data_IF_704841626101
#
_entry.id   IF_704841626101
#
_cell.length_a   1.000
_cell.length_b   1.000
_cell.length_c   1.000
_cell.angle_alpha   90.00
_cell.angle_beta   90.00
_cell.angle_gamma   90.00
#
_symmetry.space_group_name_H-M   'P 1'
#
loop_
_entity.id
_entity.type
_entity.pdbx_description
1 polymer ?
#
# COMPACT_ATOMS: atom_id res chain seq x y z
N UNK A 1 -22.96 10.25 12.26
CA UNK A 1 -21.52 10.37 12.39
C UNK A 1 -20.83 11.00 11.84
N UNK A 2 -20.00 12.33 12.58
CA UNK A 2 -18.64 12.81 11.18
C UNK A 2 -17.88 11.43 10.96
N UNK A 3 -17.57 12.01 9.50
CA UNK A 3 -16.29 11.29 8.73
C UNK A 3 -15.13 11.38 9.70
N UNK A 4 -14.27 10.27 9.71
CA UNK A 4 -12.92 9.87 10.51
C UNK A 4 -12.19 10.51 9.47
N UNK A 5 -11.82 11.92 9.48
CA UNK A 5 -10.70 11.92 8.51
C UNK A 5 -9.07 11.85 8.66
N UNK A 6 -8.72 10.89 7.19
CA UNK A 6 -7.48 10.54 7.42
C UNK A 6 -6.53 11.57 8.28
N UNK A 7 -6.33 13.12 7.95
CA UNK A 7 -5.62 14.06 8.15
C UNK A 7 -5.80 13.93 9.70
N UNK A 8 -6.57 13.30 10.74
CA UNK A 8 -6.55 13.42 12.05
C UNK A 8 -5.23 12.18 12.43
N UNK A 9 -5.46 11.18 11.62
CA UNK A 9 -4.39 10.38 12.33
C UNK A 9 -3.11 9.78 11.21
N UNK A 10 -2.87 10.91 10.59
CA UNK A 10 -1.69 11.28 9.52
C UNK A 10 -0.51 11.02 10.29
N UNK A 11 -0.14 11.71 11.71
CA UNK A 11 1.02 11.03 12.68
C UNK A 11 1.07 9.99 12.90
N UNK A 12 0.13 9.08 13.16
CA UNK A 12 0.13 7.53 13.37
C UNK A 12 1.02 6.78 12.99
N UNK A 13 1.93 6.48 13.63
CA UNK A 13 2.67 5.25 12.76
C UNK A 13 1.83 3.86 12.21
N UNK A 14 1.04 3.25 13.22
CA UNK A 14 -0.17 2.16 12.43
C UNK A 14 -0.69 2.34 11.53
N UNK A 15 -1.49 3.49 11.62
CA UNK A 15 -2.14 4.30 10.83
C UNK A 15 -1.62 4.18 9.47
N UNK A 16 -0.17 4.73 9.02
CA UNK A 16 0.35 4.92 8.37
C UNK A 16 0.78 3.64 7.58
N UNK A 17 1.17 2.47 8.52
CA UNK A 17 1.08 1.40 7.71
C UNK A 17 0.05 0.62 7.26
N UNK A 18 -1.15 0.89 7.82
CA UNK A 18 -2.35 0.16 7.16
C UNK A 18 -2.72 1.07 6.01
N UNK A 19 -2.34 2.51 6.07
CA UNK A 19 -2.83 3.53 4.55
C UNK A 19 -2.10 2.80 3.70
N UNK A 20 -0.86 2.65 3.72
CA UNK A 20 0.04 1.93 3.09
C UNK A 20 -0.41 0.55 2.44
N UNK A 21 -0.60 -0.31 3.15
CA UNK A 21 -1.03 -1.44 2.48
C UNK A 21 -2.52 -1.72 1.90
N UNK A 22 -3.05 -0.32 2.16
CA UNK A 22 -4.12 -0.24 1.28
C UNK A 22 -4.42 0.57 0.52
N UNK A 23 -3.16 1.46 -0.18
CA UNK A 23 -2.71 1.79 -1.02
C UNK A 23 -2.43 1.45 -1.73
N UNK A 24 -1.63 -0.03 -1.38
CA UNK A 24 -0.76 -1.00 -2.67
C UNK A 24 -1.60 -2.17 -3.07
N UNK A 25 -2.88 -2.27 -2.18
CA UNK A 25 -3.92 -3.05 -2.37
C UNK A 25 -3.02 -4.82 -1.84
N UNK A 26 -2.24 -4.51 -0.77
CA UNK A 26 -2.04 -5.42 -0.27
C UNK A 26 -2.92 -6.00 0.96
N UNK A 27 -4.13 -5.42 1.60
CA UNK A 27 -4.84 -5.36 2.09
C UNK A 27 -5.78 -3.87 2.58
N UNK A 28 -6.70 -4.43 2.27
CA UNK A 28 -7.98 -3.21 1.97
C UNK A 28 -8.26 -2.80 3.44
N UNK A 29 -8.07 -1.37 3.31
CA UNK A 29 -8.69 -1.06 4.94
C UNK A 29 -9.86 0.36 4.86
N UNK A 30 -10.56 0.54 5.62
CA UNK A 30 -11.38 1.34 5.50
C UNK A 30 -11.56 2.41 6.76
N UNK A 31 -10.60 3.38 6.77
CA UNK A 31 -10.82 4.05 7.86
C UNK A 31 -12.54 4.82 8.55
N UNK A 32 -13.02 5.27 8.08
CA UNK A 32 -14.59 5.20 8.02
C UNK A 32 -15.30 3.96 8.78
N UNK A 33 -14.97 2.70 8.21
CA UNK A 33 -15.69 1.86 8.83
C UNK A 33 -14.82 1.12 9.65
N UNK A 34 -13.69 1.20 9.74
CA UNK A 34 -13.10 0.40 10.84
C UNK A 34 -12.71 0.72 12.00
N UNK A 35 -12.62 2.18 11.89
CA UNK A 35 -12.07 3.37 13.11
C UNK A 35 -12.70 4.23 13.73
N UNK A 36 -13.26 4.48 14.98
CA UNK A 36 -14.48 5.59 15.26
C UNK A 36 -13.54 6.62 15.89
N UNK A 37 -14.33 8.01 15.84
CA UNK A 37 -14.35 9.16 15.98
C UNK A 37 -12.47 9.36 17.07
N UNK A 38 -12.67 8.16 18.33
CA UNK A 38 -11.99 7.73 19.28
C UNK A 38 -10.31 7.40 18.86
N UNK A 39 -10.43 6.78 17.99
CA UNK A 39 -9.31 6.16 16.87
C UNK A 39 -9.40 4.34 17.35
N UNK A 40 -10.53 4.30 18.48
CA UNK A 40 -10.92 2.48 18.42
C UNK A 40 -11.25 1.56 17.16
N UNK A 41 -10.77 0.58 17.14
CA UNK A 41 -11.17 -0.61 16.44
C UNK A 41 -12.85 -0.72 16.55
N UNK A 42 -13.55 -1.00 15.30
CA UNK A 42 -14.56 -1.45 15.86
C UNK A 42 -14.57 -2.81 15.71
N UNK A 43 -14.07 -3.27 14.64
CA UNK A 43 -13.87 -4.69 14.67
C UNK A 43 -12.30 -5.29 14.58
N UNK A 44 -11.19 -5.59 15.61
CA UNK A 44 -9.88 -5.58 15.33
C UNK A 44 -9.99 -6.74 14.36
N UNK A 45 -10.45 -8.02 15.14
CA UNK A 45 -10.13 -9.33 14.60
C UNK A 45 -10.44 -9.54 12.77
N UNK A 46 -10.86 -8.57 12.19
CA UNK A 46 -11.29 -8.35 11.04
C UNK A 46 -9.90 -8.00 10.37
N UNK A 47 -9.82 -6.56 11.03
CA UNK A 47 -8.37 -5.77 10.49
C UNK A 47 -6.79 -6.69 10.64
N UNK A 48 -6.61 -7.20 11.54
CA UNK A 48 -5.61 -8.11 12.26
C UNK A 48 -5.78 -9.61 12.30
N UNK A 49 -6.34 -9.92 11.35
CA UNK A 49 -6.76 -11.62 10.50
C UNK A 49 -5.48 -11.82 10.69
N UNK A 50 -5.21 -13.54 10.97
CA UNK A 50 -4.43 -14.03 11.00
C UNK A 50 -3.08 -14.14 9.27
N UNK A 51 -4.43 -14.03 8.64
CA UNK A 51 -3.89 -13.96 6.79
C UNK A 51 -3.81 -12.53 6.09
N UNK A 52 -3.98 -11.66 7.30
CA UNK A 52 -3.75 -9.93 7.02
C UNK A 52 -2.12 -9.74 6.87
N UNK A 53 -1.93 -8.89 5.57
CA UNK A 53 -0.75 -8.41 5.61
C UNK A 53 -0.21 -7.42 6.68
N UNK A 54 -1.08 -6.51 7.59
CA UNK A 54 -1.14 -5.79 8.77
C UNK A 54 -0.11 -6.84 9.92
N UNK A 55 -0.86 -8.14 9.92
CA UNK A 55 -0.57 -9.42 11.17
C UNK A 55 1.10 -9.45 10.81
N UNK A 56 1.50 -9.69 9.45
CA UNK A 56 2.48 -10.52 9.07
C UNK A 56 3.55 -9.10 8.90
N UNK A 57 3.33 -8.13 8.93
CA UNK A 57 4.17 -6.79 9.52
C UNK A 57 4.33 -6.90 10.62
N UNK A 58 3.74 -6.84 11.89
CA UNK A 58 3.83 -6.35 12.73
C UNK A 58 4.04 -8.33 13.64
N UNK A 59 4.29 -9.30 13.60
CA UNK A 59 4.64 -10.39 13.43
C UNK A 59 6.43 -10.25 13.00
N UNK A 60 6.88 -9.89 11.84
CA UNK A 60 7.77 -9.19 11.79
C UNK A 60 8.54 -8.57 12.34
N UNK A 61 8.02 -7.31 13.15
CA UNK A 61 8.35 -6.55 13.85
C UNK A 61 9.14 -7.41 15.39
N UNK A 62 7.97 -8.17 16.15
CA UNK A 62 8.39 -8.80 16.88
C UNK A 62 9.49 -9.59 16.68
N UNK A 63 9.28 -10.65 15.83
CA UNK A 63 10.62 -11.48 15.46
C UNK A 63 11.99 -10.92 15.18
N UNK A 64 12.05 -9.06 14.97
CA UNK A 64 13.33 -8.44 14.26
C UNK A 64 13.59 -8.19 15.88
N UNK A 65 12.55 -7.73 16.29
CA UNK A 65 13.35 -7.37 17.96
C UNK A 65 13.41 -8.40 19.09
N UNK A 66 12.64 -9.69 19.03
CA UNK A 66 13.33 -11.32 19.31
C UNK A 66 15.15 -10.85 19.06
N UNK A 67 14.90 -11.02 17.74
CA UNK A 67 16.68 -11.43 17.07
C UNK A 67 17.00 -10.59 17.54
N UNK A 68 16.92 -8.93 17.62
CA UNK A 68 17.46 -7.87 18.32
C UNK A 68 18.55 -8.04 19.40
N UNK A 69 17.05 -8.11 20.32
CA UNK A 69 17.30 -8.71 21.68
C UNK A 69 19.02 -9.97 22.26
N UNK A 70 18.49 -11.21 21.21
CA UNK A 70 19.19 -12.13 21.37
C UNK A 70 20.51 -11.82 20.98
N UNK A 71 20.45 -10.84 19.69
CA UNK A 71 22.11 -10.21 19.60
C UNK A 71 22.51 -9.50 19.72
N UNK A 72 21.91 -8.39 20.48
CA UNK A 72 22.88 -7.14 20.75
C UNK A 72 22.79 -7.24 22.52
N UNK A 73 22.16 -7.59 23.21
CA UNK A 73 22.14 -8.56 25.07
C UNK A 73 23.42 -8.78 24.96
N UNK A 74 24.21 -8.41 25.96
CA UNK A 74 24.93 -9.39 26.16
C UNK A 74 25.14 -9.97 27.67
N UNK A 75 24.38 -9.23 28.81
CA UNK A 75 23.87 -9.41 29.47
C UNK A 75 22.76 -10.21 29.71
N UNK A 76 22.96 -11.96 30.19
CA UNK A 76 22.07 -12.82 30.46
C UNK A 76 20.85 -12.67 30.75
N UNK A 77 21.00 -12.16 32.10
CA UNK A 77 19.68 -11.74 33.09
C UNK A 77 18.65 -10.22 32.45
N UNK A 78 19.06 -9.29 31.67
CA UNK A 78 18.54 -8.46 31.11
C UNK A 78 18.10 -8.82 29.63
N UNK A 79 18.91 -10.08 29.15
CA UNK A 79 18.31 -10.93 27.86
C UNK A 79 16.85 -11.65 28.06
N UNK A 80 16.98 -12.37 29.13
CA UNK A 80 15.80 -12.92 29.74
C UNK A 80 14.92 -12.63 30.12
N UNK A 81 15.21 -11.34 31.17
CA UNK A 81 14.06 -10.27 31.45
C UNK A 81 13.43 -10.00 30.26
N UNK A 82 13.79 -9.31 29.16
CA UNK A 82 13.34 -9.52 27.73
C UNK A 82 12.73 -10.15 27.01
N UNK A 83 13.00 -11.11 27.11
CA UNK A 83 12.63 -12.35 25.90
C UNK A 83 11.46 -13.13 27.01
N UNK A 84 11.23 -12.53 28.24
CA UNK A 84 10.30 -13.14 29.23
C UNK A 84 8.82 -12.60 29.30
N UNK A 85 9.02 -11.12 28.88
CA UNK A 85 7.94 -9.85 28.44
C UNK A 85 7.71 -9.99 27.02
N UNK A 86 8.49 -10.26 25.91
CA UNK A 86 8.37 -10.19 24.42
C UNK A 86 7.84 -11.56 23.79
N UNK A 87 8.29 -12.77 25.02
CA UNK A 87 7.57 -13.86 24.58
C UNK A 87 8.85 -14.50 23.67
N UNK A 88 9.40 -15.73 23.36
CA UNK A 88 10.29 -16.50 22.94
C UNK A 88 10.30 -16.97 21.29
N UNK A 89 8.97 -16.60 20.33
CA UNK A 89 8.36 -17.13 19.50
C UNK A 89 8.38 -18.64 19.03
N UNK A 90 8.00 -19.02 17.96
CA UNK A 90 7.68 -20.04 17.62
C UNK A 90 9.55 -20.37 17.82
N UNK A 91 9.80 -22.20 18.44
CA UNK A 91 11.45 -22.60 18.44
C UNK A 91 12.17 -22.36 16.86
N UNK A 92 13.39 -21.95 16.88
CA UNK A 92 13.46 -22.14 15.59
C UNK A 92 14.22 -23.20 14.92
N UNK A 93 13.53 -23.64 14.18
CA UNK A 93 14.58 -24.81 13.64
C UNK A 93 16.04 -24.47 13.25
N UNK A 94 16.20 -25.11 14.44
CA UNK A 94 18.00 -25.79 14.35
C UNK A 94 18.49 -25.62 13.09
N UNK A 95 19.17 -25.21 12.16
CA UNK A 95 19.87 -25.66 10.88
C UNK A 95 20.57 -26.74 11.82
N UNK A 96 20.24 -28.21 11.62
CA UNK A 96 20.83 -29.35 11.43
C UNK A 96 22.21 -29.17 11.33
N UNK A 97 23.51 -29.70 12.15
CA UNK A 97 24.76 -29.67 11.68
C UNK A 97 24.19 -31.21 10.82
N UNK A 98 24.82 -30.92 9.56
CA UNK A 98 24.74 -32.10 8.41
C UNK A 98 25.36 -33.16 8.99
N UNK A 99 24.94 -34.49 9.32
CA UNK A 99 25.52 -35.62 9.02
C UNK A 99 23.93 -36.69 8.54
N UNK A 100 24.25 -36.68 7.21
CA UNK A 100 24.00 -37.97 6.51
C UNK A 100 25.03 -39.04 7.43
N UNK A 101 24.42 -39.76 8.06
CA UNK A 101 24.76 -41.59 7.47
C UNK A 101 23.71 -42.51 7.44
N UNK A 102 24.05 -42.94 6.62
CA UNK A 102 23.47 -43.92 5.20
C UNK A 102 23.62 -45.34 6.47
N UNK A 103 22.87 -46.22 6.70
CA UNK A 103 22.86 -47.49 7.47
C UNK A 103 23.82 -48.01 6.69
N UNK A 104 24.45 -49.16 6.52
CA UNK A 104 24.69 -50.46 6.31
C UNK A 104 25.34 -51.03 7.23
N UNK A 105 25.61 -52.66 7.59
CA UNK A 105 25.87 -53.31 8.89
C UNK A 105 27.23 -53.56 9.09
N UNK A 106 27.25 -54.06 10.26
CA UNK A 106 28.60 -54.91 10.73
C UNK A 106 29.66 -55.83 10.22
N UNK A 107 30.32 -55.79 10.87
CA UNK A 107 30.65 -57.47 12.30
C UNK A 107 31.38 -56.37 13.44
N UNK A 108 30.76 -57.51 14.42
CA UNK A 108 31.78 -57.78 15.77
C UNK A 108 32.69 -58.28 15.50
N UNK A 109 33.96 -58.06 16.55
CA UNK A 109 33.70 -58.14 17.70
C UNK A 109 34.81 -57.80 19.20
N UNK A 110 34.71 -58.73 20.33
CA UNK A 110 35.63 -58.57 21.19
C UNK A 110 35.58 -57.60 22.37
N UNK A 111 34.89 -57.71 23.48
CA UNK A 111 35.58 -58.24 24.74
C UNK A 111 35.92 -57.33 25.57
N UNK A 112 35.92 -56.85 26.36
CA UNK A 112 36.67 -56.70 27.51
C UNK A 112 36.09 -54.80 28.64
N UNK A 113 35.39 -55.10 29.24
CA UNK A 113 35.76 -56.33 31.05
C UNK A 113 36.34 -55.29 31.88
N UNK A 114 35.10 -54.94 32.87
CA UNK A 114 35.75 -54.19 34.26
C UNK A 114 35.33 -53.15 34.88
N UNK A 115 33.96 -53.09 35.90
CA UNK A 115 34.26 -52.18 37.06
C UNK A 115 34.30 -51.23 37.52
N UNK A 116 33.08 -50.37 37.99
CA UNK A 116 33.18 -49.27 38.58
C UNK A 116 33.29 -49.71 39.76
N UNK A 117 34.02 -48.54 40.87
CA UNK A 117 33.22 -48.36 41.92
C UNK A 117 33.26 -47.11 41.58
N UNK A 118 31.79 -45.90 42.96
CA UNK A 118 31.72 -45.19 43.61
C UNK A 118 32.69 -44.94 44.39
N UNK A 119 33.18 -43.68 44.73
CA UNK A 119 33.61 -43.09 46.01
C UNK A 119 33.24 -41.09 46.34
N UNK A 120 32.50 -41.61 47.31
CA UNK A 120 32.76 -39.98 47.65
C UNK A 120 33.57 -39.69 48.56
N UNK A 121 33.78 -38.30 48.06
CA UNK A 121 34.45 -37.46 49.42
C UNK A 121 33.87 -36.08 49.17
N UNK A 122 33.61 -36.08 50.21
CA UNK A 122 33.02 -34.46 50.62
C UNK A 122 34.18 -33.25 50.51
N UNK A 123 34.65 -32.46 50.41
CA UNK A 123 35.68 -31.20 51.26
C UNK A 123 34.89 -29.97 50.46
N UNK A 124 34.31 -29.16 51.35
CA UNK A 124 34.15 -27.56 51.47
C UNK A 124 35.07 -26.72 51.29
N UNK A 125 35.13 -25.82 50.54
CA UNK A 125 35.23 -24.42 50.71
C UNK A 125 35.56 -23.89 49.49
N UNK A 126 34.93 -22.72 49.17
CA UNK A 126 34.96 -21.06 48.17
C UNK A 126 33.78 -21.18 47.27
N UNK A 127 33.17 -19.91 47.95
CA UNK A 127 32.54 -19.25 46.89
C UNK A 127 32.58 -19.46 45.07
N UNK A 128 32.00 -20.07 44.53
CA UNK A 128 31.58 -19.34 42.87
C UNK A 128 29.90 -19.78 42.79
N UNK A 129 28.92 -18.39 42.81
CA UNK A 129 27.95 -18.00 43.01
C UNK A 129 27.12 -18.18 41.47
N UNK A 130 27.24 -19.68 41.43
CA UNK A 130 26.52 -20.54 40.17
C UNK A 130 25.42 -19.08 39.60
N UNK A 131 26.35 -18.67 38.63
CA UNK A 131 24.99 -18.02 37.94
C UNK A 131 24.30 -19.20 36.72
N UNK A 132 23.24 -19.25 37.53
CA UNK A 132 22.38 -19.75 37.39
C UNK A 132 21.72 -19.47 35.72
N UNK A 133 22.65 -19.59 35.03
CA UNK A 133 22.06 -19.98 33.25
C UNK A 133 21.29 -20.67 33.23
N UNK A 134 19.86 -19.97 33.72
CA UNK A 134 18.25 -20.51 33.33
C UNK A 134 18.08 -20.69 32.00
N UNK A 135 18.29 -22.09 31.47
CA UNK A 135 17.98 -22.35 29.70
C UNK A 135 16.89 -21.68 29.54
N UNK A 136 17.16 -20.81 28.44
CA UNK A 136 15.74 -19.82 27.62
C UNK A 136 14.73 -20.57 26.98
N UNK A 137 15.29 -22.06 26.98
CA UNK A 137 13.15 -23.44 27.21
C UNK A 137 12.68 -22.50 27.99
N UNK A 138 12.56 -21.88 29.55
CA UNK A 138 12.12 -21.00 29.91
C UNK A 138 10.80 -20.05 30.01
N UNK A 139 11.20 -19.65 29.03
CA UNK A 139 10.57 -17.82 28.19
C UNK A 139 9.44 -18.65 27.49
N UNK A 140 7.81 -18.23 27.61
CA UNK A 140 7.02 -18.20 26.93
C UNK A 140 6.95 -18.47 25.54
N UNK A 141 6.00 -18.74 25.04
CA UNK A 141 6.20 -18.85 23.41
C UNK A 141 5.30 -17.45 23.21
N UNK A 142 4.29 -17.08 23.37
CA UNK A 142 3.28 -15.98 23.66
C UNK A 142 3.27 -15.33 24.96
N UNK A 143 2.99 -13.71 25.10
CA UNK A 143 3.42 -13.45 26.27
C UNK A 143 1.72 -12.41 26.05
N UNK A 144 1.09 -12.03 26.91
CA UNK A 144 0.08 -10.83 26.96
C UNK A 144 0.48 -9.51 26.53
N UNK A 145 1.62 -8.65 26.32
CA UNK A 145 2.08 -8.37 25.40
C UNK A 145 2.46 -8.11 23.87
N UNK A 146 3.20 -9.80 23.74
CA UNK A 146 2.83 -10.10 22.26
C UNK A 146 1.24 -10.30 21.75
N UNK A 147 0.74 -10.68 22.59
CA UNK A 147 -0.91 -10.27 21.85
C UNK A 147 -1.19 -9.25 21.59
N UNK A 148 -1.01 -7.78 22.44
CA UNK A 148 -1.43 -7.25 22.49
C UNK A 148 -0.90 -6.05 21.60
N UNK A 149 0.48 -6.57 20.91
CA UNK A 149 1.18 -5.48 20.18
C UNK A 149 0.52 -5.95 18.16
N UNK A 150 0.75 -7.54 18.91
CA UNK A 150 0.02 -8.45 17.06
C UNK A 150 -1.67 -8.20 17.23
N UNK A 151 -2.54 -8.09 18.11
CA UNK A 151 -4.08 -7.31 17.94
C UNK A 151 -4.58 -5.94 18.68
N UNK A 152 -3.73 -5.29 18.39
CA UNK A 152 -4.15 -3.64 18.86
C UNK A 152 -6.06 -3.73 18.70
N UNK A 153 -6.26 -2.81 20.02
CA UNK A 153 -7.56 -2.32 20.42
C UNK A 153 -7.80 -0.86 19.79
N UNK A 154 -6.54 -0.45 19.34
CA UNK A 154 -6.90 1.05 19.26
C UNK A 154 -5.36 1.70 18.33
N UNK A 155 -5.84 2.62 17.80
CA UNK A 155 -5.15 3.24 17.16
C UNK A 155 -4.31 4.44 18.09
N UNK A 156 -5.24 4.87 18.11
CA UNK A 156 -5.10 6.01 19.38
C UNK A 156 -4.09 5.49 20.60
N UNK A 157 -4.57 4.83 21.16
CA UNK A 157 -3.83 3.89 22.21
C UNK A 157 -2.47 2.79 21.78
N UNK A 158 -2.16 2.77 20.69
CA UNK A 158 -0.95 1.55 20.32
C UNK A 158 0.15 1.72 20.87
N UNK A 159 0.48 2.71 20.90
CA UNK A 159 2.10 3.63 21.24
C UNK A 159 1.88 3.20 22.77
N UNK A 160 1.15 3.45 23.41
CA UNK A 160 1.21 3.27 24.79
C UNK A 160 0.78 2.14 25.44
N UNK A 161 0.22 1.13 24.42
CA UNK A 161 0.02 -0.38 24.88
C UNK A 161 1.49 -0.77 24.64
N UNK A 162 2.34 -0.64 23.55
CA UNK A 162 3.45 -1.13 23.25
C UNK A 162 4.50 -1.01 24.30
N UNK A 163 4.41 0.37 24.95
CA UNK A 163 5.94 0.91 26.11
C UNK A 163 5.22 0.72 27.14
N UNK A 164 4.28 0.96 27.65
CA UNK A 164 3.88 0.79 29.11
C UNK A 164 4.07 -0.26 29.72
N UNK A 165 3.86 -1.44 29.04
CA UNK A 165 3.93 -2.89 29.24
C UNK A 165 5.05 -3.33 29.06
N UNK A 166 6.05 -2.40 29.21
CA UNK A 166 7.81 -3.22 29.33
C UNK A 166 7.87 -2.34 30.21
N UNK A 167 8.43 -2.81 31.50
CA UNK A 167 9.48 -2.29 32.61
C UNK A 167 10.14 -1.38 31.85
N UNK A 168 10.02 0.33 32.71
CA UNK A 168 11.04 1.49 32.39
C UNK A 168 12.22 0.86 32.29
N UNK A 169 12.69 0.52 33.12
CA UNK A 169 14.24 0.46 32.95
C UNK A 169 14.94 -0.60 31.96
N UNK A 170 14.01 -1.60 31.12
CA UNK A 170 14.18 -2.32 30.18
C UNK A 170 14.23 -1.94 28.97
N UNK A 171 13.05 -0.84 28.83
CA UNK A 171 12.77 0.02 28.02
C UNK A 171 13.69 1.14 27.20
N UNK A 172 14.46 1.69 28.40
CA UNK A 172 15.52 2.67 28.69
C UNK A 172 16.47 1.89 27.99
N UNK A 173 16.89 0.50 28.08
CA UNK A 173 17.97 -0.16 28.21
C UNK A 173 17.97 -0.35 26.53
N UNK A 174 17.24 -0.83 25.89
CA UNK A 174 16.32 -1.36 24.82
C UNK A 174 16.44 -0.08 23.92
N UNK A 175 16.27 1.12 24.23
CA UNK A 175 15.95 2.39 23.12
C UNK A 175 17.81 2.41 23.36
N UNK A 176 18.79 2.31 24.33
CA UNK A 176 20.22 2.65 24.15
C UNK A 176 20.80 1.14 23.23
N UNK A 177 20.56 0.52 23.58
CA UNK A 177 20.83 -1.09 22.68
C UNK A 177 21.07 -0.80 21.25
N UNK A 178 19.72 -0.26 21.01
CA UNK A 178 18.93 -0.20 19.53
C UNK A 178 19.34 1.26 19.03
N UNK A 179 19.96 2.18 19.82
CA UNK A 179 20.40 3.33 19.21
C UNK A 179 19.40 4.47 18.62
N UNK A 180 18.25 3.65 19.48
CA UNK A 180 16.85 5.01 19.54
C UNK A 180 16.80 6.28 19.64
N UNK A 181 16.83 7.54 18.83
CA UNK A 181 16.77 8.11 19.66
C UNK A 181 15.97 8.74 20.37
N UNK A 182 15.78 9.85 21.82
CA UNK A 182 15.05 10.52 22.27
C UNK A 182 13.87 11.07 21.65
N UNK A 183 14.34 11.82 20.28
CA UNK A 183 13.38 12.70 19.55
C UNK A 183 13.03 11.67 18.34
N UNK A 184 11.43 11.95 17.93
CA UNK A 184 11.13 11.43 16.70
C UNK A 184 11.99 11.64 15.64
N UNK A 185 12.34 11.20 14.65
CA UNK A 185 12.91 10.93 13.27
C UNK A 185 12.08 11.23 12.22
N UNK A 186 10.58 10.89 12.20
CA UNK A 186 9.61 11.38 11.55
C UNK A 186 8.92 12.16 11.42
N UNK A 187 7.73 12.83 10.50
CA UNK A 187 6.68 13.44 11.38
C UNK A 187 5.79 12.70 11.93
N UNK A 188 5.83 11.55 12.37
CA UNK A 188 4.88 10.55 13.55
C UNK A 188 4.94 11.23 14.69
N UNK A 189 3.67 11.79 15.67
CA UNK A 189 3.71 12.17 16.70
C UNK A 189 3.74 10.96 17.81
N UNK A 190 3.77 9.54 17.48
CA UNK A 190 4.25 8.36 17.85
C UNK A 190 5.41 8.51 18.76
N UNK A 191 5.72 7.56 19.80
CA UNK A 191 6.85 7.36 20.86
C UNK A 191 8.00 6.85 19.12
N UNK A 192 9.49 7.06 19.18
CA UNK A 192 10.50 6.66 18.52
C UNK A 192 10.92 5.23 19.07
N UNK A 193 10.20 4.65 19.96
CA UNK A 193 10.76 3.40 19.86
C UNK A 193 9.53 2.68 18.59
N UNK A 194 8.12 2.78 18.92
CA UNK A 194 7.09 2.40 18.19
C UNK A 194 7.56 2.60 16.64
N UNK A 195 7.53 3.75 16.43
CA UNK A 195 8.29 3.46 15.27
C UNK A 195 9.22 2.93 14.45
N UNK A 196 10.57 3.11 15.49
CA UNK A 196 11.62 1.76 15.16
C UNK A 196 11.01 0.06 14.86
N UNK A 197 10.11 0.25 15.82
CA UNK A 197 9.34 -1.43 15.46
C UNK A 197 8.70 -1.47 14.62
N UNK A 198 7.75 -0.61 14.35
CA UNK A 198 7.07 -0.82 12.67
C UNK A 198 7.82 -0.82 11.75
N UNK A 199 9.30 -0.05 11.32
CA UNK A 199 10.56 0.17 10.19
C UNK A 199 11.00 -1.05 10.71
N UNK A 200 11.29 -1.21 11.49
CA UNK A 200 12.13 -2.76 11.34
C UNK A 200 11.13 -4.11 10.88
N UNK A 201 10.01 -3.62 11.56
CA UNK A 201 8.93 -5.10 11.06
C UNK A 201 8.41 -4.64 9.44
N UNK A 202 8.37 -3.55 8.97
CA UNK A 202 7.99 -3.77 7.78
C UNK A 202 9.12 -3.61 6.67
N UNK A 203 10.33 -3.37 7.02
CA UNK A 203 11.34 -4.04 6.17
C UNK A 203 11.70 -5.45 6.36
N UNK A 204 11.77 -6.25 7.28
CA UNK A 204 11.49 -7.36 8.18
C UNK A 204 10.59 -8.35 6.81
N UNK A 205 9.03 -7.81 7.04
CA UNK A 205 7.90 -8.25 6.25
C UNK A 205 8.56 -8.21 5.37
N UNK A 206 9.25 -7.29 4.36
CA UNK A 206 9.18 -6.79 2.70
C UNK A 206 10.30 -8.30 2.43
N UNK A 207 11.35 -8.46 3.19
CA UNK A 207 12.69 -9.18 2.51
C UNK A 207 11.86 -10.59 2.54
N UNK A 208 10.77 -10.93 3.24
CA UNK A 208 9.98 -12.11 3.67
C UNK A 208 8.54 -12.24 2.36
N UNK A 209 8.28 -11.05 1.75
CA UNK A 209 7.21 -11.35 0.71
C UNK A 209 8.05 -11.50 -0.31
N UNK A 210 7.59 -12.09 -1.46
CA UNK A 210 7.92 -12.42 -2.84
C UNK A 210 8.45 -11.03 -3.55
N UNK A 211 9.34 -11.32 -4.41
CA UNK A 211 9.84 -10.49 -5.02
C UNK A 211 9.08 -9.47 -5.75
N UNK A 212 8.32 -10.04 -6.94
CA UNK A 212 7.43 -9.72 -7.24
C UNK A 212 5.86 -8.90 -6.66
N UNK A 213 5.65 -9.47 -5.45
CA UNK A 213 4.80 -8.69 -4.32
C UNK A 213 5.26 -7.75 -4.23
N UNK A 214 6.42 -7.55 -3.72
CA UNK A 214 6.84 -6.17 -3.30
C UNK A 214 7.12 -5.05 -4.61
N UNK A 215 7.74 -5.56 -5.67
CA UNK A 215 7.17 -4.73 -7.32
C UNK A 215 6.10 -4.30 -7.48
N UNK A 216 4.96 -4.95 -7.02
CA UNK A 216 3.69 -4.58 -7.10
C UNK A 216 3.23 -3.08 -6.40
N UNK A 217 4.16 -3.82 -5.16
CA UNK A 217 3.50 -2.61 -4.15
C UNK A 217 4.55 -1.31 -4.48
N UNK A 218 5.48 -1.09 -4.68
CA UNK A 218 6.69 -0.04 -5.60
C UNK A 218 5.51 0.56 -6.65
N UNK A 219 5.52 -0.54 -7.43
CA UNK A 219 4.97 0.72 -8.90
C UNK A 219 3.50 1.31 -8.19
N UNK A 220 2.28 0.30 -7.12
CA UNK A 220 1.05 1.35 -6.75
C UNK A 220 1.69 2.94 -5.87
N UNK A 221 3.02 2.47 -5.59
CA UNK A 221 3.70 4.16 -5.19
C UNK A 221 3.80 4.84 -6.27
N UNK A 222 3.86 4.66 -7.43
CA UNK A 222 3.69 5.81 -8.88
C UNK A 222 5.01 5.74 -8.90
N UNK A 223 5.51 4.66 -8.91
CA UNK A 223 6.99 4.47 -9.51
C UNK A 223 7.22 3.72 -10.65
N UNK A 224 7.72 4.51 -11.39
CA UNK A 224 7.79 3.89 -12.96
C UNK A 224 8.61 2.68 -13.48
N UNK A 225 8.18 1.96 -14.07
CA UNK A 225 8.42 0.60 -14.34
C UNK A 225 9.63 0.51 -14.81
N UNK A 226 10.40 1.16 -15.35
CA UNK A 226 11.69 1.68 -16.34
C UNK A 226 12.68 2.20 -14.89
N UNK A 227 12.12 2.89 -14.13
CA UNK A 227 13.49 3.01 -12.85
C UNK A 227 13.61 1.91 -12.36
N UNK A 228 12.06 0.98 -11.60
CA UNK A 228 12.12 -0.14 -10.66
C UNK A 228 13.23 -1.20 -11.67
N UNK A 229 12.94 -1.25 -13.20
CA UNK A 229 13.91 -2.19 -13.46
C UNK A 229 15.63 -1.94 -13.87
N UNK A 230 15.74 -0.71 -13.85
CA UNK A 230 17.30 -0.33 -13.63
C UNK A 230 17.59 0.05 -12.18
N UNK A 231 17.13 0.22 -11.35
CA UNK A 231 18.06 -0.48 -9.98
C UNK A 231 18.07 -1.80 -9.97
N UNK A 232 16.82 -2.39 -9.44
CA UNK A 232 16.74 -3.72 -9.56
C UNK A 232 17.96 -4.70 -10.59
N UNK A 233 18.22 -4.40 -11.82
CA UNK A 233 19.10 -4.84 -12.63
C UNK A 233 20.68 -4.50 -11.95
N UNK A 234 20.96 -3.46 -11.62
CA UNK A 234 22.16 -2.51 -11.31
C UNK A 234 22.45 -3.72 -9.89
N UNK A 235 21.61 -4.14 -9.24
CA UNK A 235 21.41 -4.30 -7.85
C UNK A 235 21.88 -6.15 -8.08
N UNK A 236 20.91 -7.00 -8.66
CA UNK A 236 20.87 -8.13 -9.34
C UNK A 236 22.42 -8.44 -9.76
N UNK A 237 22.78 -7.72 -10.94
CA UNK A 237 24.31 -7.48 -11.28
C UNK A 237 25.56 -7.91 -10.42
N UNK A 238 25.19 -7.25 -8.94
CA UNK A 238 26.14 -7.11 -7.95
C UNK A 238 26.10 -8.12 -6.89
N UNK A 239 24.93 -8.81 -7.04
CA UNK A 239 24.49 -10.10 -5.95
C UNK A 239 24.82 -11.14 -6.78
N UNK A 240 25.38 -12.36 -6.75
CA UNK A 240 25.78 -13.62 -7.18
C UNK A 240 24.59 -14.09 -7.44
N UNK A 241 23.75 -14.49 -8.35
CA UNK A 241 22.45 -15.22 -8.60
C UNK A 241 21.82 -16.39 -8.11
N UNK A 242 22.61 -16.44 -6.87
CA UNK A 242 21.71 -17.47 -6.05
C UNK A 242 21.28 -17.75 -4.64
N UNK A 243 21.06 -16.39 -4.12
CA UNK A 243 20.12 -16.16 -3.50
C UNK A 243 19.04 -14.62 -3.98
N UNK A 244 17.91 -15.29 -4.42
CA UNK A 244 17.16 -13.83 -4.74
C UNK A 244 16.43 -12.99 -3.43
N UNK A 245 17.03 -12.46 -2.78
CA UNK A 245 17.03 -11.47 -2.11
C UNK A 245 16.65 -10.29 -2.36
N UNK A 246 15.62 -9.78 -1.52
CA UNK A 246 15.13 -8.34 -2.45
C UNK A 246 16.64 -7.27 -1.94
N UNK A 247 16.11 -6.32 -2.84
CA UNK A 247 17.15 -5.62 -3.15
C UNK A 247 17.22 -4.86 -1.66
N UNK A 248 17.91 -4.21 -0.64
CA UNK A 248 18.06 -3.39 0.27
C UNK A 248 17.59 -2.00 0.00
N UNK A 249 18.00 -1.12 -0.99
CA UNK A 249 17.39 -0.17 -1.42
C UNK A 249 15.65 0.18 -1.99
N UNK A 250 14.99 -1.29 -2.26
CA UNK A 250 13.70 -1.56 -2.73
C UNK A 250 12.81 -1.04 -1.32
N UNK A 251 13.72 -1.87 -0.09
CA UNK A 251 13.17 -2.37 1.15
C UNK A 251 12.96 -0.58 1.73
N UNK A 252 14.19 -0.13 1.64
CA UNK A 252 14.33 1.41 2.14
C UNK A 252 13.46 2.41 1.54
N UNK A 253 13.41 2.26 -0.06
CA UNK A 253 12.36 2.75 -0.79
C UNK A 253 10.90 3.06 0.14
N UNK A 254 10.25 1.36 0.01
CA UNK A 254 8.94 1.54 0.90
C UNK A 254 9.10 2.17 2.18
N UNK A 255 10.22 2.06 3.42
CA UNK A 255 10.08 2.28 4.50
C UNK A 255 10.19 4.07 4.57
N UNK A 256 10.66 4.80 3.47
CA UNK A 256 10.80 6.10 3.33
C UNK A 256 9.87 6.43 3.06
N UNK A 257 8.85 5.72 1.75
CA UNK A 257 7.58 6.26 1.42
C UNK A 257 6.46 6.20 3.18
N UNK A 258 6.71 5.01 3.83
CA UNK A 258 5.61 5.24 4.68
C UNK A 258 6.53 6.05 6.34
N UNK A 259 7.75 6.16 6.39
CA UNK A 259 8.14 6.90 7.50
C UNK A 259 8.93 7.92 6.80
N UNK A 260 8.35 9.32 6.18
CA UNK A 260 8.96 10.17 5.55
C UNK A 260 10.11 11.01 6.82
N UNK A 261 11.80 11.36 6.22
CA UNK A 261 12.40 12.12 7.15
C UNK A 261 11.72 13.70 6.54
N UNK A 262 11.80 14.70 7.80
CA UNK A 262 11.53 15.67 7.44
C UNK A 262 12.77 16.43 6.86
N UNK A 263 12.42 17.10 5.63
CA UNK A 263 13.42 17.70 4.40
C UNK A 263 14.17 19.12 5.78
N UNK A 264 14.27 19.07 6.77
CA UNK A 264 15.05 20.44 7.44
C UNK A 264 15.72 19.90 8.85
N UNK A 265 16.64 18.47 8.88
CA UNK A 265 17.73 17.87 9.11
C UNK A 265 18.56 18.47 8.38
N UNK A 266 18.78 19.69 7.86
CA UNK A 266 20.08 20.43 7.30
C UNK A 266 19.79 21.68 8.06
N UNK A 267 20.62 22.08 8.82
CA UNK A 267 20.53 23.16 9.54
C UNK A 267 20.05 24.28 8.37
N UNK A 268 18.83 24.96 9.41
CA UNK A 268 18.81 25.94 8.60
C UNK A 268 18.82 27.43 9.28
N UNK A 269 19.27 27.97 8.05
CA UNK A 269 20.29 29.59 8.70
C UNK A 269 19.09 30.54 9.54
N UNK A 270 18.99 30.79 10.18
CA UNK A 270 18.69 31.63 11.03
C UNK A 270 17.71 32.83 10.47
N UNK A 271 17.81 33.04 9.21
CA UNK A 271 17.58 34.28 8.52
C UNK A 271 16.03 33.87 7.65
N UNK A 272 15.31 32.63 7.58
CA UNK A 272 14.23 32.75 6.49
C UNK A 272 12.84 33.23 7.17
N UNK A 273 11.80 33.82 6.76
CA UNK A 273 10.82 34.34 7.04
C UNK A 273 10.06 33.20 7.87
N UNK A 274 9.23 33.04 8.48
CA UNK A 274 8.66 31.79 8.59
C UNK A 274 7.00 31.76 8.32
N UNK A 275 7.30 31.90 6.76
CA UNK A 275 6.05 31.82 5.66
C UNK A 275 6.48 31.25 4.53
N UNK A 276 7.98 30.98 4.39
CA UNK A 276 8.41 30.66 3.13
C UNK A 276 9.30 29.06 2.99
N UNK A 277 9.43 28.75 4.46
CA UNK A 277 10.34 27.39 4.98
C UNK A 277 8.65 26.14 5.04
N UNK A 278 7.59 26.34 4.31
CA UNK A 278 6.65 25.63 4.59
C UNK A 278 6.09 25.23 3.22
N UNK A 279 6.36 24.93 2.20
CA UNK A 279 6.01 23.97 1.33
C UNK A 279 6.08 22.79 2.24
N UNK A 280 4.97 22.40 2.88
CA UNK A 280 5.41 21.20 3.94
C UNK A 280 5.65 20.11 2.73
N UNK A 281 6.43 19.08 2.96
CA UNK A 281 6.49 17.83 1.94
C UNK A 281 4.95 16.76 2.23
N UNK A 282 3.72 17.26 0.79
CA UNK A 282 2.83 17.29 0.67
C UNK A 282 2.98 15.61 0.78
N UNK A 283 2.35 14.91 2.68
CA UNK A 283 2.63 13.30 2.43
C UNK A 283 1.23 12.55 1.49
N UNK A 284 2.68 12.49 0.59
CA UNK A 284 1.57 11.35 -0.51
C UNK A 284 0.76 9.84 -0.10
N UNK A 285 1.29 9.79 0.52
CA UNK A 285 0.51 8.14 1.39
C UNK A 285 -0.61 8.89 2.04
N UNK A 286 -0.89 9.73 2.77
CA UNK A 286 -2.29 9.90 3.54
C UNK A 286 -3.45 10.77 1.93
N UNK A 287 -2.69 11.28 1.48
CA UNK A 287 -3.90 12.03 0.18
C UNK A 287 -4.10 10.86 -0.64
N UNK A 288 -2.87 10.17 -0.93
CA UNK A 288 -3.50 8.87 -1.93
C UNK A 288 -4.33 8.27 -1.19
N UNK A 289 -4.55 7.50 0.12
CA UNK A 289 -5.07 7.43 0.87
C UNK A 289 -6.94 7.98 0.87
N UNK A 290 -6.68 9.84 1.32
CA UNK A 290 -7.99 10.30 1.22
C UNK A 290 -8.66 10.04 -0.32
N UNK A 291 -7.55 9.95 -1.37
CA UNK A 291 -8.14 10.42 -2.70
C UNK A 291 -8.81 8.68 -3.24
N UNK A 292 -8.44 7.71 -2.44
CA UNK A 292 -8.64 6.22 -2.95
C UNK A 292 -10.28 5.92 -2.70
N UNK A 293 -10.37 6.93 -0.94
CA UNK A 293 -11.47 6.99 -0.35
C UNK A 293 -12.84 7.98 -0.78
N UNK A 294 -12.53 9.00 -1.23
CA UNK A 294 -13.46 9.55 -2.23
C UNK A 294 -14.43 9.03 -2.78
N UNK A 295 -15.92 9.74 -2.04
CA UNK A 295 -16.96 8.93 -2.76
C UNK A 295 -17.32 9.74 -3.86
N UNK A 296 -17.10 9.09 -5.27
CA UNK A 296 -17.49 10.01 -6.34
C UNK A 296 -19.27 10.48 -6.04
N UNK A 297 -19.29 11.19 -5.45
CA UNK A 297 -20.95 11.66 -5.96
C UNK A 297 -21.20 11.98 -7.53
N UNK A 298 -21.72 10.52 -8.27
CA UNK A 298 -22.24 10.62 -9.18
C UNK A 298 -23.36 11.63 -9.27
N UNK A 299 -23.24 13.07 -9.24
CA UNK A 299 -24.35 13.51 -9.58
C UNK A 299 -25.40 12.82 -10.79
N UNK A 300 -26.66 12.58 -10.41
CA UNK A 300 -27.27 12.21 -11.58
C UNK A 300 -28.16 13.08 -11.86
N UNK A 301 -27.29 14.06 -12.80
CA UNK A 301 -27.60 15.12 -13.90
C UNK A 301 -28.51 14.25 -15.24
N UNK A 302 -29.38 13.14 -15.09
CA UNK A 302 -30.31 12.49 -16.11
C UNK A 302 -31.44 12.68 -15.11
N UNK A 303 -32.37 13.94 -14.87
CA UNK A 303 -33.68 13.70 -14.45
C UNK A 303 -34.07 15.02 -15.58
N UNK A 304 -34.89 14.53 -16.78
CA UNK A 304 -35.79 15.70 -17.09
C UNK A 304 -35.62 16.75 -18.33
N UNK A 305 -35.76 16.67 -19.21
CA UNK A 305 -36.30 17.27 -20.49
C UNK A 305 -37.62 17.37 -20.38
N UNK A 306 -38.48 18.60 -20.77
CA UNK A 306 -39.62 19.06 -21.23
C UNK A 306 -40.22 19.10 -20.32
N UNK A 307 -41.37 20.54 -20.39
CA UNK A 307 -42.14 20.97 -19.80
C UNK A 307 -42.41 22.60 -19.37
N UNK A 308 -42.60 23.36 -20.76
CA UNK A 308 -43.05 24.85 -20.66
C UNK A 308 -43.61 25.86 -19.71
N UNK A 309 -43.52 26.88 -19.91
CA UNK A 309 -43.98 27.90 -19.31
C UNK A 309 -44.43 28.32 -17.73
N UNK A 310 -44.18 29.99 -17.22
CA UNK A 310 -45.33 30.61 -16.73
C UNK A 310 -44.43 31.22 -15.66
N UNK A 311 -44.05 32.70 -15.77
CA UNK A 311 -43.95 33.63 -14.47
C UNK A 311 -44.64 34.06 -13.46
N UNK A 312 -43.94 34.08 -12.34
CA UNK A 312 -44.47 35.05 -11.41
C UNK A 312 -43.97 34.86 -9.94
N UNK A 313 -42.98 35.85 -9.96
CA UNK A 313 -42.76 36.60 -8.77
C UNK A 313 -42.53 36.46 -7.06
N UNK A 314 -41.91 37.15 -6.77
CA UNK A 314 -41.85 36.87 -4.98
C UNK A 314 -41.94 36.11 -3.92
N UNK A 315 -41.51 35.92 -2.62
CA UNK A 315 -40.64 36.77 -2.14
C UNK A 315 -39.75 35.81 -0.53
N UNK A 316 -38.82 36.28 -0.44
CA UNK A 316 -38.21 36.01 0.67
C UNK A 316 -38.09 34.94 1.91
N UNK A 317 -36.87 34.39 2.42
CA UNK A 317 -35.68 34.52 3.64
C UNK A 317 -34.95 33.87 3.48
N UNK A 318 -33.71 34.21 3.90
CA UNK A 318 -32.48 33.58 4.62
C UNK A 318 -32.59 32.40 5.63
N UNK A 319 -32.01 31.91 5.40
CA UNK A 319 -30.27 31.77 5.78
C UNK A 319 -29.56 30.49 5.31
N UNK A 320 -28.57 30.41 4.81
CA UNK A 320 -27.32 30.46 4.49
C UNK A 320 -26.47 29.29 5.38
N UNK A 321 -26.37 28.58 4.56
CA UNK A 321 -25.44 27.60 4.28
C UNK A 321 -24.11 28.03 3.86
N UNK A 322 -22.52 27.80 4.04
CA UNK A 322 -21.38 28.19 3.33
C UNK A 322 -20.81 27.50 2.53
N UNK A 323 -21.20 28.52 0.83
CA UNK A 323 -20.39 29.15 -0.25
C UNK A 323 -19.69 28.02 -0.36
N UNK A 324 -19.75 27.77 -1.24
CA UNK A 324 -19.29 26.64 -2.54
C UNK A 324 -18.70 27.62 -3.32
N UNK A 325 -17.27 28.21 -3.40
CA UNK A 325 -16.91 29.05 -4.53
C UNK A 325 -17.05 28.43 -6.37
N UNK A 326 -17.60 29.43 -6.40
CA UNK A 326 -17.82 29.19 -8.06
C UNK A 326 -17.05 30.37 -8.37
N UNK A 327 -16.12 29.36 -9.29
CA UNK A 327 -15.24 30.76 -10.14
C UNK A 327 -15.99 31.01 -11.05
N UNK A 328 -16.20 32.38 -11.19
CA UNK A 328 -17.43 32.99 -12.26
C UNK A 328 -15.93 33.11 -13.13
N UNK A 329 -16.47 32.51 -14.32
CA UNK A 329 -15.48 32.33 -15.66
C UNK A 329 -16.31 33.82 -16.29
N UNK A 330 -16.13 34.51 -15.97
CA UNK A 330 -16.37 36.36 -16.59
C UNK A 330 -15.21 37.18 -16.41
N UNK A 331 -14.51 36.60 -17.18
CA UNK A 331 -12.93 38.17 -17.82
C UNK A 331 -13.25 37.85 -19.27
N UNK A 332 -13.80 38.15 -19.83
CA UNK A 332 -13.58 38.16 -21.38
C UNK A 332 -12.50 39.39 -21.17
N UNK A 333 -11.05 39.44 -21.61
CA UNK A 333 -10.40 40.35 -21.63
C UNK A 333 -10.62 41.15 -22.88
N UNK A 334 -11.17 42.34 -22.43
CA UNK A 334 -11.35 43.94 -23.42
C UNK A 334 -10.77 43.86 -24.21
N UNK A 335 -10.40 43.74 -25.43
CA UNK A 335 -9.63 44.00 -26.59
C UNK A 335 -9.09 45.55 -26.73
N UNK A 336 -8.61 46.23 -25.87
CA UNK A 336 -8.11 47.48 -25.79
C UNK A 336 -6.78 47.09 -24.66
N UNK A 337 -5.27 46.67 -25.04
CA UNK A 337 -4.23 47.36 -24.81
C UNK A 337 -3.33 46.37 -25.03
N UNK A 338 -2.88 46.50 -26.36
CA UNK A 338 -1.75 46.20 -27.10
C UNK A 338 -0.82 46.64 -26.27
N UNK A 339 0.38 45.95 -26.07
CA UNK A 339 1.95 45.83 -25.59
C UNK A 339 1.85 45.62 -24.52
N UNK A 340 2.15 44.17 -24.38
CA UNK A 340 2.46 43.39 -22.79
C UNK A 340 2.44 41.88 -23.21
N UNK A 341 2.80 41.18 -24.01
CA UNK A 341 3.02 39.95 -24.75
C UNK A 341 4.27 39.69 -23.85
N UNK A 342 4.43 39.31 -22.67
CA UNK A 342 5.37 38.09 -22.22
C UNK A 342 5.32 36.87 -22.83
N UNK A 343 5.94 36.03 -23.67
CA UNK A 343 6.25 35.04 -24.25
C UNK A 343 5.71 33.92 -22.53
N UNK A 344 4.35 33.47 -22.73
CA UNK A 344 4.64 32.35 -22.25
C UNK A 344 5.03 31.02 -23.06
N UNK A 345 6.72 30.87 -22.43
CA UNK A 345 7.24 30.10 -22.82
C UNK A 345 6.78 28.69 -21.89
N UNK A 346 7.01 27.72 -22.33
CA UNK A 346 7.04 26.21 -21.51
C UNK A 346 8.20 26.10 -21.16
N UNK A 347 8.49 25.32 -20.16
CA UNK A 347 9.88 25.01 -19.38
C UNK A 347 10.35 23.94 -19.87
N UNK A 348 11.32 24.13 -20.39
CA UNK A 348 12.66 22.62 -20.73
C UNK A 348 12.22 21.50 -20.51
N UNK A 349 10.67 20.82 -21.30
CA UNK A 349 10.69 19.52 -20.88
C UNK A 349 9.12 19.51 -21.45
N UNK A 350 8.50 20.80 -20.62
CA UNK A 350 6.99 20.39 -20.67
C UNK A 350 6.51 20.63 -21.66
N UNK A 351 5.93 19.31 -22.69
CA UNK A 351 5.26 19.54 -24.02
C UNK A 351 3.78 19.66 -23.80
N UNK A 352 3.38 21.01 -24.31
CA UNK A 352 1.91 21.40 -24.21
C UNK A 352 0.83 20.27 -25.33
N UNK A 353 -0.01 20.59 -25.28
CA UNK A 353 -1.33 19.66 -25.75
C UNK A 353 -1.32 20.27 -26.99
N UNK A 354 -0.75 20.00 -28.24
CA UNK A 354 -1.03 21.11 -29.59
C UNK A 354 -2.08 19.46 -30.43
N UNK A 355 -2.65 19.98 -31.51
CA UNK A 355 -3.11 19.09 -32.46
C UNK A 355 -2.18 18.66 -32.75
N UNK A 356 -1.09 18.84 -33.26
CA UNK A 356 -0.17 17.90 -33.54
C UNK A 356 0.40 16.73 -33.10
N UNK A 357 0.47 17.00 -31.48
CA UNK A 357 0.79 15.69 -30.68
C UNK A 357 -0.36 14.66 -30.30
N UNK A 358 -1.63 15.46 -29.99
CA UNK A 358 -2.91 14.69 -29.68
C UNK A 358 -2.47 13.40 -30.03
N UNK A 359 -2.34 13.18 -31.41
CA UNK A 359 -2.46 11.55 -32.13
C UNK A 359 -1.43 10.74 -31.57
N UNK A 360 -0.95 11.53 -30.76
CA UNK A 360 0.70 10.65 -30.30
C UNK A 360 -0.12 10.58 -29.15
N UNK A 361 -0.39 10.95 -28.44
CA UNK A 361 -0.93 11.26 -26.94
C UNK A 361 -1.97 10.31 -26.62
N UNK A 362 -2.64 10.24 -27.85
CA UNK A 362 -3.63 9.01 -27.74
C UNK A 362 -3.41 8.07 -27.59
N UNK A 363 -2.41 7.43 -28.38
CA UNK A 363 -1.54 5.85 -28.34
C UNK A 363 -0.97 5.84 -27.22
N UNK A 364 -0.21 6.55 -26.95
CA UNK A 364 1.00 6.94 -25.59
C UNK A 364 0.40 6.48 -24.11
N UNK A 365 -0.68 8.02 -24.08
CA UNK A 365 -0.72 8.55 -22.46
C UNK A 365 -2.01 8.87 -22.75
N UNK A 366 -2.94 8.34 -23.03
CA UNK A 366 -4.13 9.42 -23.22
C UNK A 366 -4.78 9.70 -21.87
N UNK A 367 -4.85 8.93 -20.73
CA UNK A 367 -4.99 9.85 -19.61
C UNK A 367 -4.83 11.24 -19.39
N UNK A 368 -3.44 11.67 -20.23
CA UNK A 368 -3.33 13.11 -19.89
C UNK A 368 -4.42 14.24 -20.53
N UNK A 369 -5.00 13.59 -22.09
CA UNK A 369 -5.85 14.15 -22.92
C UNK A 369 -6.66 14.24 -21.65
N UNK A 370 -7.62 15.68 -21.95
CA UNK A 370 -9.06 15.81 -21.19
C UNK A 370 -9.91 15.23 -21.91
N UNK A 371 -10.84 14.92 -21.01
CA UNK A 371 -11.41 13.42 -21.46
C UNK A 371 -12.93 14.08 -22.65
N UNK A 372 -13.26 15.56 -22.29
CA UNK A 372 -13.62 15.86 -23.31
C UNK A 372 -13.08 15.90 -25.22
N UNK A 373 -11.68 16.46 -25.41
CA UNK A 373 -10.83 16.22 -26.38
C UNK A 373 -10.47 14.45 -26.51
N UNK A 374 -10.80 13.51 -25.92
CA UNK A 374 -10.82 12.19 -25.53
C UNK A 374 -11.99 11.43 -26.64
N UNK A 375 -12.84 11.73 -25.95
CA UNK A 375 -14.16 11.58 -26.40
C UNK A 375 -14.59 11.81 -27.66
N UNK A 376 -13.78 13.02 -28.22
CA UNK A 376 -13.90 13.74 -29.65
C UNK A 376 -13.37 13.13 -30.53
N UNK A 377 -11.73 12.43 -30.11
CA UNK A 377 -11.07 11.90 -30.74
C UNK A 377 -10.76 10.33 -30.71
N UNK A 378 -11.65 9.55 -29.93
CA UNK A 378 -11.61 7.74 -29.82
C UNK A 378 -12.52 7.35 -30.66
N UNK A 379 -11.80 6.73 -31.79
CA UNK A 379 -12.78 5.41 -32.38
C UNK A 379 -13.79 5.31 -31.69
N UNK A 380 -15.05 4.92 -32.52
CA UNK A 380 -16.54 4.06 -32.17
C UNK A 380 -16.20 3.00 -31.88
N UNK A 381 -17.17 2.17 -30.82
CA UNK A 381 -17.09 1.17 -30.67
C UNK A 381 -17.76 0.11 -31.63
N UNK A 382 -18.53 0.41 -33.12
CA UNK A 382 -18.60 0.45 -34.14
C UNK A 382 -17.45 0.10 -34.86
N UNK A 383 -16.07 0.81 -34.92
CA UNK A 383 -14.95 0.48 -35.82
C UNK A 383 -14.35 -0.64 -35.83
N UNK A 384 -14.40 -1.23 -36.31
CA UNK A 384 -14.03 -2.47 -36.64
C UNK A 384 -12.28 -2.61 -36.59
N UNK A 385 -11.48 -1.49 -36.66
CA UNK A 385 -10.29 -0.95 -36.23
C UNK A 385 -9.66 -0.61 -34.84
N UNK A 386 -10.95 -1.11 -33.76
CA UNK A 386 -10.56 -0.69 -32.40
C UNK A 386 -9.84 -1.39 -31.84
N UNK A 387 -8.68 -1.03 -30.91
CA UNK A 387 -7.95 -2.12 -30.59
C UNK A 387 -8.38 -2.17 -28.87
N UNK A 388 -8.15 -3.45 -28.26
CA UNK A 388 -8.08 -3.80 -27.10
C UNK A 388 -7.52 -2.49 -26.20
N UNK A 389 -6.64 -2.22 -26.48
CA UNK A 389 -5.40 -0.57 -25.67
C UNK A 389 -6.34 0.56 -25.65
N UNK A 390 -7.14 0.82 -27.15
CA UNK A 390 -8.26 1.75 -26.78
C UNK A 390 -9.46 1.29 -26.04
N UNK A 391 -10.21 0.50 -26.32
CA UNK A 391 -11.14 -0.03 -25.18
C UNK A 391 -10.84 0.74 -24.05
N UNK A 392 -9.65 -0.10 -23.09
CA UNK A 392 -9.24 -0.17 -22.12
C UNK A 392 -8.83 1.53 -21.48
N UNK A 393 -7.80 1.92 -22.05
CA UNK A 393 -7.73 3.49 -22.00
C UNK A 393 -8.96 4.65 -22.65
N UNK A 394 -9.27 4.65 -23.62
CA UNK A 394 -10.65 5.65 -24.30
C UNK A 394 -11.95 5.82 -23.80
N UNK A 395 -12.25 4.40 -22.68
CA UNK A 395 -13.34 4.21 -22.94
C UNK A 395 -13.88 4.00 -20.83
N UNK A 396 -14.38 4.40 -20.33
CA UNK A 396 -14.57 4.10 -18.69
C UNK A 396 -15.52 2.98 -18.67
N UNK A 397 -15.23 2.38 -17.31
CA UNK A 397 -16.20 1.06 -17.20
C UNK A 397 -17.77 1.40 -17.17
N UNK A 398 -18.43 2.61 -16.90
CA UNK A 398 -19.57 3.28 -16.90
C UNK A 398 -19.78 3.11 -18.24
N UNK A 399 -18.93 3.71 -19.39
CA UNK A 399 -19.20 3.73 -20.39
C UNK A 399 -19.64 3.01 -21.29
N UNK A 400 -18.51 1.76 -21.09
CA UNK A 400 -18.88 0.71 -21.40
C UNK A 400 -19.76 -0.29 -21.47
N UNK A 401 -20.55 -0.34 -19.98
CA UNK A 401 -21.50 -0.51 -19.44
C UNK A 401 -22.84 0.07 -20.22
N UNK A 402 -22.65 1.24 -20.39
CA UNK A 402 -23.98 1.95 -20.51
C UNK A 402 -24.27 1.44 -22.42
N UNK A 403 -23.48 1.47 -23.05
CA UNK A 403 -23.50 1.05 -24.36
C UNK A 403 -23.81 -0.37 -24.54
N UNK A 404 -22.73 -1.52 -24.15
CA UNK A 404 -22.86 -2.69 -24.43
C UNK A 404 -24.33 -3.44 -23.38
N UNK A 405 -24.15 -2.77 -21.94
CA UNK A 405 -25.09 -4.19 -21.03
C UNK A 405 -26.69 -3.14 -21.53
N UNK A 406 -26.67 -2.03 -21.33
CA UNK A 406 -28.03 -1.55 -21.26
C UNK A 406 -28.47 -0.92 -22.80
N UNK A 407 -27.64 -0.52 -23.59
CA UNK A 407 -27.61 -0.39 -25.01
C UNK A 407 -27.67 -1.69 -25.88
N UNK A 408 -26.65 -2.45 -26.20
CA UNK A 408 -26.62 -3.64 -26.95
C UNK A 408 -27.45 -4.47 -26.57
N UNK A 409 -27.57 -5.08 -25.12
CA UNK A 409 -27.88 -6.18 -23.91
C UNK A 409 -29.70 -5.86 -24.45
N UNK A 410 -30.00 -4.95 -24.91
CA UNK A 410 -31.61 -4.25 -24.60
C UNK A 410 -31.91 -4.69 -25.81
N UNK A 411 -31.43 -4.84 -26.84
CA UNK A 411 -31.86 -4.39 -28.33
C UNK A 411 -31.93 -5.78 -28.67
N UNK A 412 -32.67 -6.17 -30.11
CA UNK A 412 -32.53 -7.51 -30.66
C UNK A 412 -31.55 -7.61 -31.88
N UNK A 413 -31.18 -8.57 -32.20
CA UNK A 413 -30.47 -8.92 -33.09
C UNK A 413 -30.38 -8.57 -34.09
N UNK A 414 -30.69 -7.90 -34.56
CA UNK A 414 -31.17 -6.91 -36.00
C UNK A 414 -30.39 -5.90 -35.65
N UNK A 415 -31.45 -4.98 -34.43
CA UNK A 415 -30.82 -3.37 -34.04
C UNK A 415 -29.17 -3.43 -33.11
N UNK A 416 -28.74 -4.53 -32.87
CA UNK A 416 -27.80 -4.16 -32.54
C UNK A 416 -26.25 -4.75 -33.79
N UNK A 417 -26.70 -5.50 -34.69
CA UNK A 417 -26.03 -5.68 -36.15
C UNK A 417 -25.74 -3.88 -36.59
N UNK A 418 -27.52 -3.56 -36.83
CA UNK A 418 -27.15 -2.26 -37.17
C UNK A 418 -26.46 -1.21 -36.49
N UNK A 419 -26.60 -0.83 -35.13
CA UNK A 419 -25.55 -0.04 -34.54
C UNK A 419 -23.97 -0.55 -34.51
N UNK A 420 -24.00 -1.87 -34.61
CA UNK A 420 -22.18 -2.43 -34.52
C UNK A 420 -21.59 -2.11 -35.75
N UNK A 421 -22.22 -1.73 -36.72
CA UNK A 421 -22.46 -2.32 -38.30
C UNK A 421 -21.77 -3.02 -38.87
N UNK A 422 -22.16 -4.57 -37.53
CA UNK A 422 -21.54 -5.92 -38.07
C UNK A 422 -22.44 -6.87 -37.33
N UNK A 423 -22.31 -8.02 -37.83
CA UNK A 423 -23.20 -9.29 -37.38
C UNK A 423 -23.34 -9.82 -36.40
N UNK A 424 -23.93 -9.78 -35.07
CA UNK A 424 -24.50 -9.95 -34.24
C UNK A 424 -25.13 -10.67 -33.35
N UNK A 425 -25.07 -11.76 -33.33
CA UNK A 425 -26.05 -12.79 -32.76
C UNK A 425 -26.78 -12.83 -31.72
N UNK A 426 -28.38 -12.87 -31.18
CA UNK A 426 -29.29 -13.09 -30.58
C UNK A 426 -28.21 -14.19 -29.08
N UNK A 427 -26.98 -14.73 -29.60
CA UNK A 427 -26.59 -15.16 -28.08
C UNK A 427 -25.53 -14.03 -27.64
N UNK A 428 -24.63 -13.36 -28.53
CA UNK A 428 -24.15 -12.30 -27.89
C UNK A 428 -24.44 -11.53 -27.47
N UNK A 429 -25.98 -10.58 -27.47
CA UNK A 429 -26.70 -9.63 -27.03
C UNK A 429 -27.33 -10.06 -25.90
N UNK A 430 -27.78 -11.36 -25.63
CA UNK A 430 -28.05 -11.76 -23.85
C UNK A 430 -26.56 -12.20 -23.08
N UNK A 431 -25.71 -12.74 -23.79
CA UNK A 431 -23.97 -12.32 -23.09
C UNK A 431 -24.10 -10.90 -22.65
N UNK A 432 -24.45 -10.26 -23.43
CA UNK A 432 -23.68 -8.57 -23.13
C UNK A 432 -24.98 -7.99 -22.13
N UNK A 433 -26.05 -8.39 -22.12
CA UNK A 433 -27.28 -8.19 -21.02
C UNK A 433 -26.51 -8.91 -19.64
N UNK A 434 -25.84 -10.14 -19.44
CA UNK A 434 -25.26 -10.26 -18.53
C UNK A 434 -23.94 -10.15 -17.63
N UNK A 435 -23.37 -9.35 -18.53
CA UNK A 435 -22.47 -8.65 -18.36
C UNK A 435 -21.93 -7.57 -16.86
N UNK A 436 -21.21 -7.81 -16.40
CA UNK A 436 -21.00 -6.58 -15.45
C UNK A 436 -19.37 -6.18 -15.25
N UNK A 437 -17.87 -6.52 -15.84
CA UNK A 437 -16.60 -6.33 -15.47
C UNK A 437 -16.33 -5.76 -16.75
N UNK A 438 -15.44 -4.64 -16.93
CA UNK A 438 -14.94 -4.03 -17.81
C UNK A 438 -14.10 -4.63 -18.61
N UNK A 439 -13.55 -5.90 -18.41
CA UNK A 439 -12.69 -6.51 -19.27
C UNK A 439 -14.14 -7.66 -19.95
N UNK A 440 -15.01 -7.78 -19.94
CA UNK A 440 -16.07 -8.91 -20.20
C UNK A 440 -16.43 -7.87 -21.52
N UNK A 441 -16.55 -6.48 -21.44
CA UNK A 441 -17.22 -5.82 -22.35
C UNK A 441 -16.10 -5.84 -23.22
N UNK A 442 -15.00 -5.43 -22.88
CA UNK A 442 -13.60 -5.40 -24.25
C UNK A 442 -13.74 -6.59 -24.72
N UNK A 443 -13.49 -7.49 -24.22
CA UNK A 443 -13.55 -9.11 -25.61
C UNK A 443 -14.87 -8.92 -25.62
N UNK A 444 -16.02 -9.11 -25.20
CA UNK A 444 -16.95 -9.18 -26.41
C UNK A 444 -17.17 -8.13 -27.11
N UNK A 445 -16.72 -6.97 -27.13
CA UNK A 445 -16.98 -6.10 -28.67
C UNK A 445 -15.43 -6.66 -29.68
N UNK A 446 -14.66 -7.10 -28.98
CA UNK A 446 -13.40 -7.45 -29.83
C UNK A 446 -13.63 -9.20 -30.37
N UNK A 447 -14.70 -9.72 -29.68
CA UNK A 447 -14.92 -11.03 -30.04
C UNK A 447 -15.86 -10.84 -31.31
N UNK A 448 -16.79 -9.93 -31.23
CA UNK A 448 -18.14 -9.41 -32.07
C UNK A 448 -16.71 -9.08 -33.71
N UNK A 449 -16.21 -7.92 -33.54
CA UNK A 449 -15.30 -7.33 -34.84
C UNK A 449 -14.49 -8.27 -35.15
N UNK A 450 -14.04 -9.23 -34.33
CA UNK A 450 -13.35 -10.65 -35.33
C UNK A 450 -14.22 -11.71 -35.73
N UNK A 451 -15.21 -11.84 -35.23
CA UNK A 451 -16.61 -13.12 -35.78
C UNK A 451 -16.78 -12.33 -37.07
N UNK A 452 -17.09 -10.98 -37.57
CA UNK A 452 -17.05 -10.28 -38.52
C UNK A 452 -16.49 -10.13 -39.85
N UNK A 453 -15.01 -10.04 -39.16
CA UNK A 453 -13.69 -10.45 -39.90
C UNK A 453 -13.93 -11.71 -40.69
N UNK A 454 -13.85 -12.51 -39.79
CA UNK A 454 -14.00 -14.11 -40.11
C UNK A 454 -14.90 -14.30 -41.30
N UNK A 455 -16.08 -13.68 -41.31
CA UNK A 455 -16.98 -14.13 -41.80
C UNK A 455 -16.93 -13.36 -43.21
N UNK A 456 -16.40 -12.36 -43.28
CA UNK A 456 -16.09 -11.35 -44.81
C UNK A 456 -15.10 -12.24 -45.49
N UNK A 457 -14.08 -12.76 -44.68
CA UNK A 457 -12.93 -13.87 -45.60
C UNK A 457 -13.93 -14.98 -46.17
N UNK A 458 -14.47 -15.58 -45.67
CA UNK A 458 -15.30 -16.83 -46.13
C UNK A 458 -16.09 -16.34 -47.44
N UNK A 459 -17.18 -15.50 -47.78
CA UNK A 459 -17.36 -15.00 -48.94
C UNK A 459 -16.28 -14.31 -50.25
#
# INVERSE_FOLDING_TARGET
>A
MSPVAAQQFKSNALFRVLAFLDNTGAQAFALDAEVDEAGSFRNPESVFAADAAITGVLTAALDALRANVRRLFTDAAEQHALLAVLGTGAPEQSKKASLWITATPAPLPLEEGGTAPAGLSSDEALQQQESSSIPLSSAPVSTAWSEAVLHPTSLAHYADDVENEIPIHLLVRLREVLGIPAAPLCCCNCSPFVEQFLIDGLDEWLRRCRVDEVKRMILACGVQPTVLNSTFMRQQQAADAQDAALPDALADFVVDVVFPVPAHAGKVSANASSAAAAEALQDWLILSFEKNHEAVDIDDENASANGQSGSSDNSGTNSQGERKRTRTDDTRPSADNRDGLGSWEPAKGEEVLTAENIDRYLLECPRRIPKEILREKRKRISDASITEFELDHHYTAAELKKLVKEGLGAMTASEATDFMECPVTEAQVQQAARMTRKAQFVAWILSVHKAAVQQQSRE
#
